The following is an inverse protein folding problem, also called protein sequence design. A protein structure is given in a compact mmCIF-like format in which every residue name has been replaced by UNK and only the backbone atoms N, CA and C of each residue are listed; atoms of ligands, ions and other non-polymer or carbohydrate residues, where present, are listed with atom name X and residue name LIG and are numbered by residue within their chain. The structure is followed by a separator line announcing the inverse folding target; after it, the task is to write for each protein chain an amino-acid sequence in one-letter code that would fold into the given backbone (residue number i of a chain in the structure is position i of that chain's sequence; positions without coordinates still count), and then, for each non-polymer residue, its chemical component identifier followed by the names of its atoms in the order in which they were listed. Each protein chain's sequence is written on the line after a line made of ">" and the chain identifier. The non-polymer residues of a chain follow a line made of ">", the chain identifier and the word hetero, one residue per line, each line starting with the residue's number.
data_IF_488859076260
#
_entry.id   IF_488859076260
#
_cell.length_a   1.000
_cell.length_b   1.000
_cell.length_c   1.000
_cell.angle_alpha   90.00
_cell.angle_beta   90.00
_cell.angle_gamma   90.00
#
_symmetry.space_group_name_H-M   'P 1'
#
loop_
_entity.id
_entity.type
_entity.pdbx_description
1 polymer ?
#
# COMPACT_ATOMS: atom_id res chain seq x y z
N UNK A 1 -0.98 -5.76 48.62
CA UNK A 1 -1.18 -4.55 48.11
C UNK A 1 -1.69 -4.21 46.76
N UNK A 2 -2.73 -4.09 46.62
CA UNK A 2 -3.05 -3.84 45.38
C UNK A 2 -3.31 -2.13 44.84
N UNK A 3 -2.39 -1.41 43.78
CA UNK A 3 -2.15 0.31 44.06
C UNK A 3 -4.06 0.15 42.96
N UNK A 4 -4.18 1.20 42.78
CA UNK A 4 -5.91 1.84 42.94
C UNK A 4 -5.84 2.15 41.24
N UNK A 5 -7.26 2.18 41.19
CA UNK A 5 -7.96 2.48 39.66
C UNK A 5 -8.12 4.02 40.16
N UNK A 6 -7.39 5.19 39.17
CA UNK A 6 -7.79 6.26 39.38
C UNK A 6 -8.65 6.17 38.06
N UNK A 7 -9.98 6.69 37.78
CA UNK A 7 -11.04 7.30 37.00
C UNK A 7 -10.50 8.90 36.98
N UNK A 8 -10.63 9.94 35.89
CA UNK A 8 -11.44 10.66 35.64
C UNK A 8 -12.37 11.17 34.74
N UNK A 9 -13.62 11.41 35.36
CA UNK A 9 -14.54 12.09 35.01
C UNK A 9 -14.95 12.96 33.56
N UNK A 10 -15.95 12.71 32.86
CA UNK A 10 -16.17 13.41 31.61
C UNK A 10 -16.12 15.03 31.69
N UNK A 11 -16.03 15.26 30.45
CA UNK A 11 -16.42 16.41 29.67
C UNK A 11 -14.64 17.46 30.15
N UNK A 12 -14.06 16.82 28.30
CA UNK A 12 -13.57 17.80 27.45
C UNK A 12 -13.59 17.20 26.43
N UNK A 13 -14.23 17.72 25.22
CA UNK A 13 -13.97 17.36 23.35
C UNK A 13 -12.87 17.59 23.51
N UNK A 14 -12.21 15.76 23.12
CA UNK A 14 -10.69 15.60 22.48
C UNK A 14 -10.86 14.56 21.48
N UNK A 15 -9.80 15.90 20.67
CA UNK A 15 -9.56 15.15 19.46
C UNK A 15 -8.53 14.05 20.14
N UNK A 16 -8.63 13.20 19.93
CA UNK A 16 -7.45 11.68 20.13
C UNK A 16 -8.36 10.96 20.23
N UNK A 17 -7.22 9.27 19.36
CA UNK A 17 -6.16 9.35 19.07
C UNK A 17 -6.20 7.73 17.97
N UNK A 18 -5.31 8.09 16.96
CA UNK A 18 -5.18 6.17 16.77
C UNK A 18 -4.52 5.59 17.98
N UNK A 19 -4.94 4.86 18.49
CA UNK A 19 -4.29 4.33 19.12
C UNK A 19 -3.53 2.66 18.69
N UNK A 20 -2.23 2.76 18.46
CA UNK A 20 -1.51 1.33 18.51
C UNK A 20 -1.91 0.68 19.69
N UNK A 21 -2.69 -0.16 19.59
CA UNK A 21 -2.93 -1.26 20.60
C UNK A 21 -2.19 -2.48 20.76
N UNK A 22 -1.00 -2.88 21.14
CA UNK A 22 -0.91 -4.15 21.37
C UNK A 22 -2.20 -5.02 22.42
N UNK A 23 -2.75 -5.91 21.58
CA UNK A 23 -3.73 -7.22 22.23
C UNK A 23 -3.06 -7.54 23.18
N UNK A 24 -3.38 -8.35 24.44
CA UNK A 24 -3.09 -8.92 25.33
C UNK A 24 -2.72 -10.08 24.30
N UNK A 25 -1.43 -10.94 24.77
CA UNK A 25 -1.08 -11.99 24.74
C UNK A 25 -1.68 -13.22 24.59
N UNK A 26 -2.14 -13.64 23.33
CA UNK A 26 -3.15 -14.86 23.90
C UNK A 26 -2.37 -16.28 24.41
N UNK A 27 -2.80 -16.27 25.20
CA UNK A 27 -1.94 -18.00 26.11
C UNK A 27 -1.74 -18.83 25.19
N UNK A 28 -0.25 -19.25 25.34
CA UNK A 28 0.63 -20.18 24.89
C UNK A 28 1.09 -19.70 23.42
N UNK A 29 1.95 -19.20 23.38
CA UNK A 29 2.93 -19.45 21.73
C UNK A 29 2.61 -18.55 20.34
N UNK A 30 1.84 -18.00 20.44
CA UNK A 30 0.40 -17.12 19.64
C UNK A 30 1.55 -16.05 19.62
N UNK A 31 2.11 -15.37 18.29
CA UNK A 31 2.52 -14.08 17.67
C UNK A 31 1.65 -12.92 18.31
N UNK A 32 2.67 -11.89 18.71
CA UNK A 32 1.82 -11.01 18.96
C UNK A 32 1.23 -10.32 18.12
N UNK A 33 -0.11 -9.53 18.04
CA UNK A 33 -1.23 -8.89 17.36
C UNK A 33 -1.42 -7.35 17.90
N UNK A 34 -1.05 -6.64 16.67
CA UNK A 34 -0.60 -5.62 16.73
C UNK A 34 -2.36 -5.01 16.53
N UNK A 35 -2.83 -4.33 16.75
CA UNK A 35 -4.33 -3.13 16.43
C UNK A 35 -4.13 -2.17 15.86
N UNK A 36 -4.29 -1.27 14.93
CA UNK A 36 -4.43 0.09 14.57
C UNK A 36 -6.11 -0.21 14.51
N UNK A 37 -6.26 1.19 15.38
CA UNK A 37 -8.19 1.21 15.29
C UNK A 37 -8.27 2.66 15.09
N UNK A 38 -9.13 3.09 14.19
CA UNK A 38 -10.00 4.44 14.29
C UNK A 38 -8.71 5.77 13.90
N UNK A 39 -7.77 5.09 12.72
CA UNK A 39 -6.66 5.74 12.02
C UNK A 39 -7.26 7.31 11.43
N UNK A 40 -7.43 8.00 11.46
CA UNK A 40 -8.08 9.39 11.16
C UNK A 40 -7.48 10.48 10.39
N UNK A 41 -7.40 10.55 9.18
CA UNK A 41 -6.61 11.49 8.66
C UNK A 41 -4.57 11.70 9.17
N UNK A 42 -4.50 10.47 9.40
CA UNK A 42 -3.07 10.55 9.99
C UNK A 42 -2.19 9.43 9.22
N UNK A 43 -1.01 10.10 9.02
CA UNK A 43 -0.10 9.11 8.44
C UNK A 43 0.89 8.37 9.63
N UNK A 44 0.55 7.24 9.41
CA UNK A 44 1.31 6.62 10.82
C UNK A 44 2.96 5.58 9.52
N UNK A 45 3.52 5.50 10.32
CA UNK A 45 5.19 4.62 9.89
C UNK A 45 5.48 3.06 10.63
N UNK A 46 5.11 2.19 10.62
CA UNK A 46 5.58 0.81 11.78
C UNK A 46 6.49 0.82 10.94
N UNK A 47 7.95 0.45 11.67
CA UNK A 47 9.03 0.12 11.41
C UNK A 47 9.62 -1.52 11.49
N UNK A 48 10.43 -1.95 10.90
CA UNK A 48 10.78 -3.47 11.37
C UNK A 48 11.16 -3.56 12.95
N UNK A 49 11.48 -2.93 13.85
CA UNK A 49 11.53 -2.76 15.32
C UNK A 49 10.10 -3.09 16.01
N UNK A 50 8.95 -3.00 15.11
CA UNK A 50 8.00 -2.51 16.18
C UNK A 50 6.67 -3.39 15.43
N UNK A 51 7.00 -3.67 14.07
CA UNK A 51 6.11 -5.11 13.41
C UNK A 51 6.84 -6.14 12.86
N UNK A 52 7.49 -6.61 12.92
CA UNK A 52 8.39 -7.56 12.78
C UNK A 52 8.17 -8.97 13.35
N UNK A 53 7.46 -10.17 12.33
CA UNK A 53 6.86 -11.02 12.73
C UNK A 53 5.37 -11.07 13.65
N UNK A 54 5.20 -9.83 13.56
CA UNK A 54 3.67 -9.31 14.19
C UNK A 54 2.14 -9.70 13.54
N UNK A 55 1.69 -9.83 13.84
CA UNK A 55 -0.18 -10.19 13.00
C UNK A 55 -0.41 -8.81 12.82
N UNK A 56 -0.76 -7.89 12.01
CA UNK A 56 -1.44 -6.62 12.11
C UNK A 56 -3.04 -6.88 11.76
N UNK A 57 -4.08 -5.68 12.60
CA UNK A 57 -4.91 -5.53 11.84
C UNK A 57 -5.12 -3.99 12.06
N UNK A 58 -5.57 -3.49 10.86
CA UNK A 58 -6.48 -2.12 10.55
C UNK A 58 -7.89 -2.19 10.37
N UNK A 59 -8.27 -1.26 11.52
CA UNK A 59 -9.49 -1.21 11.68
C UNK A 59 -10.11 -0.03 11.50
N UNK A 60 -11.57 0.50 10.78
CA UNK A 60 -11.49 1.68 10.68
C UNK A 60 -10.99 3.07 10.70
N UNK A 61 -9.79 2.34 9.72
CA UNK A 61 -8.88 3.39 9.12
C UNK A 61 -9.76 4.64 8.01
N UNK A 62 -9.75 5.90 8.26
CA UNK A 62 -10.26 6.48 7.29
C UNK A 62 -9.20 8.04 7.05
N UNK A 63 -9.07 8.05 5.71
CA UNK A 63 -8.15 9.04 4.97
C UNK A 63 -6.91 9.19 5.46
N UNK A 64 -6.09 7.96 5.46
CA UNK A 64 -5.13 7.74 6.58
C UNK A 64 -3.70 7.02 5.19
N UNK A 65 -2.64 7.22 5.67
CA UNK A 65 -1.27 7.14 4.99
C UNK A 65 -1.04 6.32 6.43
N UNK A 66 -0.62 4.53 5.54
CA UNK A 66 -0.08 3.48 6.46
C UNK A 66 0.75 3.08 6.13
N UNK A 67 1.91 3.27 6.41
CA UNK A 67 3.69 2.61 6.27
C UNK A 67 3.94 1.39 6.61
N UNK A 68 4.04 0.29 6.52
CA UNK A 68 4.20 -0.60 7.15
C UNK A 68 5.49 -1.41 6.82
N UNK A 69 6.81 -1.00 7.14
CA UNK A 69 7.94 -0.91 6.35
C UNK A 69 9.13 -2.68 7.31
N UNK A 70 7.96 -3.48 7.24
CA UNK A 70 8.69 -5.08 7.87
C UNK A 70 8.10 -5.60 7.47
N UNK A 71 9.03 -7.09 7.95
CA UNK A 71 8.06 -8.29 7.85
C UNK A 71 7.26 -8.80 8.67
N UNK A 72 5.83 -9.20 7.92
CA UNK A 72 4.73 -9.09 9.60
C UNK A 72 4.33 -10.80 9.00
N UNK A 73 3.52 -11.42 9.77
CA UNK A 73 3.47 -12.72 9.74
C UNK A 73 1.78 -12.85 9.16
N UNK A 74 0.75 -11.47 9.14
CA UNK A 74 -0.85 -11.82 8.69
C UNK A 74 -0.88 -10.39 8.73
N UNK A 75 -1.38 -9.50 8.20
CA UNK A 75 -2.59 -8.31 7.97
C UNK A 75 -4.17 -8.62 7.40
N UNK A 76 -4.55 -7.90 8.41
CA UNK A 76 -6.18 -8.00 8.24
C UNK A 76 -6.48 -6.53 8.22
N UNK A 77 -7.12 -6.35 6.96
CA UNK A 77 -7.73 -4.33 6.88
C UNK A 77 -9.38 -4.49 6.83
N UNK A 78 -10.08 -3.89 7.93
CA UNK A 78 -11.53 -3.94 7.43
C UNK A 78 -11.93 -3.09 7.95
N UNK A 79 -12.94 -2.20 7.00
CA UNK A 79 -13.42 -1.28 7.20
C UNK A 79 -12.99 0.16 6.96
N UNK A 80 -11.87 0.06 6.41
CA UNK A 80 -10.78 0.83 5.50
C UNK A 80 -11.01 2.07 4.21
N UNK A 81 -11.22 3.21 4.93
CA UNK A 81 -12.17 4.39 3.45
C UNK A 81 -10.89 5.14 3.29
N UNK A 82 -10.44 5.40 1.90
CA UNK A 82 -9.54 6.68 1.57
C UNK A 82 -8.75 6.22 1.89
N UNK A 83 -8.18 5.13 2.13
CA UNK A 83 -6.45 4.81 2.78
C UNK A 83 -5.20 4.51 1.86
N UNK A 84 -4.48 5.00 1.80
CA UNK A 84 -3.34 4.12 1.07
C UNK A 84 -2.66 3.59 2.21
N UNK A 85 -2.32 2.02 1.67
CA UNK A 85 -1.40 1.18 2.78
C UNK A 85 -0.55 0.19 2.14
N UNK A 86 0.52 0.65 2.39
CA UNK A 86 1.92 -0.09 1.79
C UNK A 86 2.51 -1.45 3.09
N UNK A 87 2.65 -2.19 2.51
CA UNK A 87 2.95 -3.76 3.15
C UNK A 87 4.63 -3.61 2.90
N UNK A 88 5.30 -4.10 3.81
CA UNK A 88 6.22 -4.47 3.56
C UNK A 88 6.62 -6.15 2.89
N UNK A 89 6.49 -6.82 3.56
CA UNK A 89 6.35 -8.12 3.13
C UNK A 89 5.45 -9.18 4.23
N UNK A 90 4.23 -9.98 3.65
CA UNK A 90 3.61 -10.76 4.29
C UNK A 90 3.84 -11.97 4.12
N UNK A 91 4.10 -13.00 5.25
CA UNK A 91 4.79 -14.32 4.84
C UNK A 91 3.07 -15.38 5.44
N UNK A 92 2.24 -14.50 5.63
CA UNK A 92 0.80 -15.23 5.65
C UNK A 92 -0.04 -14.71 4.82
N UNK A 93 -1.47 -14.22 5.11
CA UNK A 93 -2.38 -14.10 4.35
C UNK A 93 -2.37 -12.86 4.80
N UNK A 94 -2.50 -11.89 3.62
CA UNK A 94 -3.08 -10.59 3.51
C UNK A 94 -5.05 -10.64 3.45
N UNK A 95 -5.33 -9.75 4.45
CA UNK A 95 -7.19 -9.70 4.02
C UNK A 95 -7.51 -8.66 4.28
N UNK A 96 -8.42 -8.47 3.10
CA UNK A 96 -8.82 -6.89 3.08
C UNK A 96 -10.51 -7.12 3.19
N UNK A 97 -11.51 -6.38 3.88
CA UNK A 97 -12.83 -6.58 3.87
C UNK A 97 -13.30 -5.37 4.20
N UNK A 98 -14.72 -5.03 3.58
CA UNK A 98 -15.51 -4.06 3.60
C UNK A 98 -14.69 -2.65 3.39
N UNK A 99 -13.68 -2.77 2.15
CA UNK A 99 -12.88 -1.68 1.97
C UNK A 99 -13.02 -0.86 1.06
N UNK A 100 -13.08 0.90 1.18
CA UNK A 100 -13.37 1.67 -0.20
C UNK A 100 -12.54 2.35 -0.81
N UNK A 101 -12.16 2.36 -1.74
CA UNK A 101 -11.39 3.52 -2.10
C UNK A 101 -10.08 3.56 -1.28
N UNK A 102 -9.40 2.11 -1.20
CA UNK A 102 -8.28 1.96 -0.55
C UNK A 102 -7.11 1.73 -1.62
N UNK A 103 -5.72 2.22 -1.97
CA UNK A 103 -4.62 1.73 -2.62
C UNK A 103 -3.78 1.05 -1.23
N UNK A 104 -4.10 -0.16 -1.84
CA UNK A 104 -2.95 -1.31 -0.94
C UNK A 104 -1.93 -1.52 -1.95
N UNK A 105 -0.63 -1.63 -1.41
CA UNK A 105 0.60 -2.17 -1.86
C UNK A 105 1.24 -3.18 -1.18
N UNK A 106 0.96 -4.31 -1.52
CA UNK A 106 1.43 -5.17 -0.28
C UNK A 106 2.06 -6.12 -1.30
N UNK A 107 3.26 -7.31 -0.17
CA UNK A 107 3.76 -8.54 -1.14
C UNK A 107 3.36 -9.46 0.26
N UNK A 108 2.91 -11.14 -0.44
CA UNK A 108 2.25 -11.42 0.94
C UNK A 108 2.52 -13.11 0.15
N UNK A 109 2.19 -14.02 0.73
CA UNK A 109 2.32 -15.55 0.39
C UNK A 109 0.36 -15.58 0.01
N UNK A 110 -0.08 -15.31 0.55
CA UNK A 110 -1.69 -15.51 0.02
C UNK A 110 -2.31 -14.23 0.19
N UNK A 111 -3.36 -13.60 -0.38
CA UNK A 111 -4.40 -12.44 -0.44
C UNK A 111 -5.88 -13.14 -0.42
N UNK A 112 -6.44 -12.75 0.36
CA UNK A 112 -8.19 -12.93 0.36
C UNK A 112 -8.81 -11.68 0.20
N UNK A 113 -9.49 -11.10 -0.72
CA UNK A 113 -10.24 -10.14 -0.36
C UNK A 113 -11.67 -9.88 -0.72
N UNK A 114 -12.44 -8.98 -0.45
CA UNK A 114 -13.50 -9.01 -0.41
C UNK A 114 -14.92 -7.93 0.10
N UNK A 115 -15.75 -7.53 -0.27
CA UNK A 115 -16.87 -6.67 0.03
C UNK A 115 -15.88 -5.23 -0.13
N UNK A 116 -15.02 -5.72 -1.35
CA UNK A 116 -14.01 -4.03 -1.47
C UNK A 116 -14.63 -3.06 -2.47
N UNK A 117 -14.61 -1.57 -2.94
CA UNK A 117 -15.58 -1.17 -3.61
C UNK A 117 -14.42 0.18 -4.41
N UNK A 118 -13.97 0.61 -5.47
CA UNK A 118 -12.77 1.29 -6.04
C UNK A 118 -11.71 1.18 -5.32
N UNK A 119 -11.10 0.14 -5.48
CA UNK A 119 -9.85 -0.18 -4.39
C UNK A 119 -8.85 -0.92 -5.37
N UNK A 120 -7.72 -0.25 -5.56
CA UNK A 120 -6.28 -0.37 -6.39
C UNK A 120 -5.90 -0.98 -5.43
N UNK A 121 -5.21 -2.48 -6.01
CA UNK A 121 -4.99 -3.40 -5.27
C UNK A 121 -3.03 -3.82 -5.86
N UNK A 122 -1.95 -3.48 -5.81
CA UNK A 122 -0.77 -3.54 -6.17
C UNK A 122 0.09 -4.85 -5.18
N UNK A 123 -0.27 -5.91 -6.17
CA UNK A 123 0.25 -7.18 -5.05
C UNK A 123 1.37 -7.97 -5.94
N UNK A 124 2.08 -8.72 -4.98
CA UNK A 124 3.22 -10.08 -5.40
C UNK A 124 2.70 -10.74 -4.42
N UNK A 125 2.10 -11.62 -4.83
CA UNK A 125 1.38 -12.75 -4.47
C UNK A 125 1.93 -14.12 -4.73
N UNK A 126 1.85 -15.32 -4.01
CA UNK A 126 2.72 -16.68 -4.37
C UNK A 126 1.77 -17.32 -4.89
N UNK A 127 0.51 -17.21 -3.99
CA UNK A 127 -0.87 -18.31 -4.61
C UNK A 127 -2.46 -16.91 -5.69
N UNK A 128 -3.08 -17.66 -6.73
CA UNK A 128 -3.93 -16.76 -6.63
C UNK A 128 -4.48 -15.99 -5.20
N UNK A 129 -4.78 -14.50 -5.66
CA UNK A 129 -5.60 -13.69 -4.60
C UNK A 129 -7.43 -14.32 -5.11
N UNK A 130 -7.64 -14.81 -3.70
CA UNK A 130 -9.25 -14.93 -3.18
C UNK A 130 -10.24 -13.84 -3.20
N UNK A 131 -11.10 -14.13 -4.13
CA UNK A 131 -11.62 -12.71 -4.24
C UNK A 131 -13.16 -13.46 -4.06
N UNK A 132 -13.90 -12.97 -2.86
CA UNK A 132 -14.82 -13.31 -2.46
C UNK A 132 -16.39 -12.05 -2.40
N UNK A 133 -17.40 -12.28 -2.41
CA UNK A 133 -18.36 -11.26 -1.37
C UNK A 133 -18.59 -10.66 -2.80
N UNK A 134 -19.03 -9.26 -2.22
CA UNK A 134 -19.52 -8.36 -3.30
C UNK A 134 -18.50 -7.49 -4.10
N UNK A 135 -17.81 -7.29 -5.31
CA UNK A 135 -16.37 -6.53 -5.29
C UNK A 135 -16.89 -5.59 -6.23
N UNK A 136 -16.41 -4.28 -6.36
CA UNK A 136 -16.99 -3.49 -7.32
C UNK A 136 -15.77 -2.34 -7.43
N UNK A 137 -15.11 -2.26 -8.88
CA UNK A 137 -14.37 -1.59 -9.10
C UNK A 137 -12.80 -1.84 -8.47
N UNK A 138 -12.75 -2.96 -8.30
CA UNK A 138 -11.21 -3.43 -7.67
C UNK A 138 -10.36 -3.57 -9.31
N UNK A 139 -9.22 -2.93 -9.25
CA UNK A 139 -8.21 -2.71 -9.70
C UNK A 139 -7.04 -3.75 -9.37
N UNK A 140 -6.45 -4.68 -10.49
CA UNK A 140 -5.50 -5.11 -9.72
C UNK A 140 -3.80 -4.86 -10.70
N UNK A 141 -3.10 -4.58 -9.95
CA UNK A 141 -1.59 -4.23 -10.53
C UNK A 141 -0.11 -5.22 -9.84
N UNK A 142 0.71 -5.62 -10.38
CA UNK A 142 1.83 -5.79 -10.36
C UNK A 142 2.48 -4.84 -8.95
N UNK A 143 3.24 -5.07 -7.93
CA UNK A 143 3.55 -4.48 -6.97
C UNK A 143 4.70 -3.93 -7.58
N UNK A 144 4.75 -2.84 -7.48
CA UNK A 144 5.69 -1.38 -7.75
C UNK A 144 6.71 -0.75 -6.71
N UNK A 145 6.15 -1.23 -5.17
CA UNK A 145 6.75 -0.12 -4.75
C UNK A 145 8.33 -0.66 -4.31
N UNK A 146 8.80 0.40 -3.99
CA UNK A 146 10.83 0.05 -3.47
C UNK A 146 10.58 1.21 -2.71
N UNK A 147 11.81 0.30 -1.41
CA UNK A 147 12.22 0.58 -0.32
C UNK A 147 13.15 -0.04 -0.11
N UNK A 148 14.59 0.54 1.10
CA UNK A 148 15.69 -0.06 0.87
C UNK A 148 15.48 -1.46 1.48
N UNK A 149 14.55 -1.78 2.73
CA UNK A 149 14.29 -2.81 3.31
C UNK A 149 13.69 -4.39 2.82
N UNK A 150 13.43 -3.85 1.15
CA UNK A 150 12.19 -4.85 1.07
C UNK A 150 12.62 -5.84 0.31
N UNK A 151 13.97 -5.90 -0.29
CA UNK A 151 14.26 -7.44 -0.45
C UNK A 151 14.98 -8.16 0.77
N UNK A 152 15.10 -7.89 1.78
CA UNK A 152 14.76 -8.70 3.25
C UNK A 152 13.84 -8.83 3.64
N UNK A 153 13.41 -7.73 3.53
CA UNK A 153 11.42 -8.28 4.79
C UNK A 153 10.85 -9.69 3.35
N UNK A 154 10.96 -9.45 2.24
CA UNK A 154 10.64 -10.89 1.62
C UNK A 154 11.24 -11.49 1.23
N UNK A 155 12.65 -11.84 2.06
CA UNK A 155 13.31 -12.98 2.19
C UNK A 155 12.92 -13.78 3.70
N UNK A 156 12.91 -12.89 4.86
CA UNK A 156 12.06 -13.10 5.73
C UNK A 156 10.71 -13.83 5.46
N UNK A 157 9.94 -13.30 5.28
CA UNK A 157 8.65 -13.54 4.80
C UNK A 157 8.53 -14.44 4.23
N UNK A 158 9.60 -15.12 3.03
CA UNK A 158 9.97 -16.27 2.24
C UNK A 158 9.08 -15.99 1.09
N UNK A 159 8.35 -15.25 0.50
CA UNK A 159 7.90 -14.63 -0.67
C UNK A 159 8.80 -14.31 -1.97
N UNK A 160 8.10 -14.72 -2.53
CA UNK A 160 9.54 -15.08 -4.25
C UNK A 160 8.75 -13.87 -4.85
N UNK A 161 9.60 -13.09 -5.48
CA UNK A 161 10.15 -11.64 -6.03
C UNK A 161 9.51 -12.18 -7.73
N UNK A 162 9.73 -13.07 -7.78
CA UNK A 162 10.01 -13.46 -9.79
C UNK A 162 8.62 -13.76 -10.41
N UNK A 163 8.37 -13.12 -11.10
CA UNK A 163 7.48 -13.21 -12.26
C UNK A 163 6.47 -15.26 -12.19
N UNK A 164 7.31 -16.01 -12.44
CA UNK A 164 6.50 -17.09 -12.46
C UNK A 164 5.72 -17.18 -11.13
N UNK A 165 6.02 -17.24 -10.01
CA UNK A 165 5.79 -17.49 -9.27
C UNK A 165 4.76 -16.53 -8.52
N UNK A 166 4.34 -15.49 -9.16
CA UNK A 166 3.60 -14.30 -8.98
C UNK A 166 2.52 -14.15 -9.51
N UNK A 167 1.46 -14.54 -8.91
CA UNK A 167 0.15 -14.95 -9.30
C UNK A 167 -0.75 -14.01 -8.64
N UNK A 168 -0.46 -12.99 -8.98
CA UNK A 168 -1.79 -11.21 -8.63
C UNK A 168 -2.36 -11.14 -9.89
N UNK A 169 -2.51 -11.57 -11.13
CA UNK A 169 -2.81 -11.40 -12.34
C UNK A 169 -4.11 -12.70 -12.15
N UNK A 170 -4.07 -13.44 -11.55
CA UNK A 170 -4.97 -14.40 -11.41
C UNK A 170 -5.96 -15.02 -10.41
N UNK A 171 -7.01 -14.11 -10.09
CA UNK A 171 -7.76 -13.81 -9.15
C UNK A 171 -8.75 -15.34 -8.89
N UNK A 172 -9.19 -15.97 -8.08
CA UNK A 172 -10.28 -16.86 -8.31
C UNK A 172 -11.61 -16.36 -7.45
N UNK A 173 -12.82 -16.22 -7.81
CA UNK A 173 -13.35 -15.67 -7.44
C UNK A 173 -14.56 -16.90 -6.61
N UNK A 174 -14.82 -16.94 -5.25
CA UNK A 174 -15.83 -17.60 -4.85
C UNK A 174 -17.10 -17.23 -5.01
N UNK A 175 -17.55 -16.16 -5.75
CA UNK A 175 -18.74 -15.59 -5.41
C UNK A 175 -19.58 -16.09 -6.63
N UNK A 176 -19.68 -17.11 -7.09
CA UNK A 176 -20.28 -18.14 -8.38
C UNK A 176 -20.84 -19.36 -8.15
N UNK A 177 -21.80 -19.78 -7.32
CA UNK A 177 -22.19 -21.39 -7.17
C UNK A 177 -22.31 -21.74 -8.92
N UNK A 178 -21.07 -22.46 -8.72
CA UNK A 178 -21.30 -23.05 -10.16
C UNK A 178 -22.58 -23.26 -10.95
N UNK A 179 -23.53 -23.09 -12.07
CA UNK A 179 -24.27 -23.61 -12.43
C UNK A 179 -23.70 -25.02 -13.51
N UNK A 180 -24.52 -25.75 -13.32
CA UNK A 180 -24.25 -27.41 -13.94
C UNK A 180 -23.41 -27.33 -15.22
N UNK A 181 -23.51 -25.89 -16.01
CA UNK A 181 -23.14 -25.56 -17.47
C UNK A 181 -21.87 -24.80 -17.23
N UNK A 182 -20.97 -24.12 -16.35
CA UNK A 182 -20.58 -23.34 -16.38
C UNK A 182 -18.72 -23.90 -16.11
N UNK A 183 -18.07 -23.61 -16.99
CA UNK A 183 -16.59 -24.20 -16.73
C UNK A 183 -15.97 -24.06 -15.62
N UNK A 184 -14.90 -23.81 -15.06
CA UNK A 184 -14.48 -23.21 -13.79
C UNK A 184 -13.34 -22.09 -14.31
N UNK A 185 -14.07 -20.80 -14.90
CA UNK A 185 -13.33 -19.97 -15.10
C UNK A 185 -12.73 -19.73 -14.16
N UNK A 186 -11.06 -19.45 -14.22
CA UNK A 186 -10.09 -18.92 -13.45
C UNK A 186 -9.54 -17.43 -13.98
N UNK A 187 -9.03 -16.73 -12.90
CA UNK A 187 -8.68 -15.60 -13.68
C UNK A 187 -9.75 -14.26 -13.11
N UNK A 188 -9.58 -13.04 -14.13
CA UNK A 188 -10.10 -11.95 -14.16
C UNK A 188 -11.79 -12.07 -14.69
N UNK A 189 -11.48 -12.97 -16.07
CA UNK A 189 -13.04 -13.45 -16.55
C UNK A 189 -14.14 -14.01 -15.42
N UNK A 190 -13.77 -15.24 -14.79
CA UNK A 190 -14.46 -15.35 -13.52
C UNK A 190 -14.62 -14.78 -12.51
N UNK A 191 -13.81 -13.47 -12.22
CA UNK A 191 -14.51 -12.05 -11.33
C UNK A 191 -15.01 -11.20 -11.87
N UNK A 192 -16.23 -11.11 -11.43
CA UNK A 192 -17.09 -9.77 -11.56
C UNK A 192 -16.50 -8.61 -10.76
N UNK A 193 -16.67 -7.62 -11.64
CA UNK A 193 -15.75 -5.96 -10.37
C UNK A 193 -14.33 -6.47 -10.83
N UNK A 194 -13.92 -7.09 -11.32
CA UNK A 194 -12.18 -7.10 -11.10
C UNK A 194 -11.86 -6.62 -12.40
N UNK A 195 -10.81 -5.56 -12.43
CA UNK A 195 -10.10 -5.33 -13.66
C UNK A 195 -8.69 -5.00 -13.64
N UNK A 196 -7.93 -5.74 -14.78
CA UNK A 196 -6.47 -5.10 -14.71
C UNK A 196 -6.36 -3.31 -14.44
N UNK A 197 -5.56 -2.97 -14.03
CA UNK A 197 -4.30 -1.27 -13.74
C UNK A 197 -3.94 -1.24 -15.27
N UNK A 198 -4.95 -0.03 -16.30
CA UNK A 198 -3.81 0.23 -16.95
C UNK A 198 -2.25 0.58 -16.92
N UNK A 199 -1.69 -0.15 -17.86
CA UNK A 199 -0.33 -0.53 -17.72
C UNK A 199 0.54 0.89 -18.15
N UNK A 200 -0.09 1.41 -18.81
CA UNK A 200 0.30 3.71 -19.07
C UNK A 200 -0.15 4.03 -18.28
N UNK A 201 -0.78 4.15 -17.11
CA UNK A 201 -1.11 4.81 -15.59
C UNK A 201 -0.21 4.12 -14.61
N UNK A 202 0.41 2.98 -14.75
CA UNK A 202 1.08 2.35 -13.71
C UNK A 202 2.77 3.10 -13.63
N UNK A 203 2.85 3.61 -12.37
CA UNK A 203 4.29 3.94 -12.13
C UNK A 203 4.65 3.48 -10.49
N UNK A 204 6.00 3.16 -10.02
CA UNK A 204 6.22 2.90 -8.90
C UNK A 204 5.79 3.61 -7.80
N UNK A 205 5.80 2.85 -6.38
CA UNK A 205 5.21 3.75 -5.33
C UNK A 205 6.73 3.59 -4.61
N UNK A 206 6.98 4.84 -4.07
CA UNK A 206 7.87 5.88 -3.79
C UNK A 206 7.37 5.82 -2.36
N UNK A 207 8.58 5.30 -1.04
CA UNK A 207 7.34 5.73 0.20
C UNK A 207 8.36 6.65 0.85
N UNK A 208 8.27 8.12 1.44
CA UNK A 208 8.36 9.00 1.28
C UNK A 208 9.31 8.88 2.69
N UNK A 209 9.56 8.22 3.50
CA UNK A 209 10.29 7.84 4.74
C UNK A 209 12.15 7.42 4.06
N UNK A 210 11.26 6.23 3.12
CA UNK A 210 12.65 5.62 2.85
C UNK A 210 13.03 5.42 1.52
N UNK A 211 13.21 6.46 0.99
CA UNK A 211 13.54 6.33 -1.04
C UNK A 211 14.70 6.34 -1.03
N UNK A 212 14.93 5.30 -1.65
CA UNK A 212 16.61 5.08 -1.73
C UNK A 212 17.49 6.33 -2.72
N UNK A 213 18.39 6.31 -2.33
CA UNK A 213 18.91 7.78 -2.84
C UNK A 213 19.56 7.85 -4.55
N UNK A 214 19.48 6.65 -5.16
CA UNK A 214 19.06 6.53 -6.25
C UNK A 214 17.79 7.10 -6.98
N UNK A 215 16.89 6.76 -6.45
CA UNK A 215 15.15 7.04 -6.29
C UNK A 215 15.28 8.68 -6.10
N UNK A 216 15.63 9.17 -4.99
CA UNK A 216 16.54 10.57 -4.63
C UNK A 216 16.70 11.80 -5.47
N UNK A 217 17.86 10.72 -6.34
CA UNK A 217 18.73 11.57 -7.80
C UNK A 217 18.14 11.55 -8.60
N UNK A 218 17.05 10.97 -8.73
CA UNK A 218 15.91 11.07 -10.09
C UNK A 218 16.31 9.77 -11.20
N UNK A 219 16.95 9.06 -10.55
CA UNK A 219 17.50 7.79 -11.14
C UNK A 219 16.48 6.69 -10.95
N UNK A 220 15.40 6.11 -12.20
CA UNK A 220 14.59 5.08 -11.54
C UNK A 220 14.89 4.10 -11.11
N UNK A 221 14.39 3.93 -9.90
CA UNK A 221 14.93 2.39 -9.00
C UNK A 221 13.89 1.37 -9.76
N UNK A 222 14.41 0.50 -10.03
CA UNK A 222 13.90 -0.81 -10.84
C UNK A 222 12.68 -1.71 -9.62
N UNK A 223 11.84 -2.22 -10.07
CA UNK A 223 10.74 -2.73 -8.33
C UNK A 223 11.51 -4.05 -8.27
N UNK A 224 11.60 -4.37 -6.68
CA UNK A 224 12.44 -5.56 -6.76
C UNK A 224 11.47 -7.21 -6.87
N UNK A 225 10.27 -6.44 -7.93
CA UNK A 225 9.39 -7.48 -7.90
C UNK A 225 9.20 -7.42 -9.45
N UNK A 226 9.15 -8.59 -10.38
CA UNK A 226 9.67 -8.73 -11.76
C UNK A 226 7.92 -8.27 -12.04
N UNK A 227 8.48 -7.33 -13.27
CA UNK A 227 7.08 -6.84 -14.21
C UNK A 227 6.88 -7.76 -14.97
N UNK A 228 5.76 -8.17 -15.88
CA UNK A 228 4.99 -8.60 -16.77
C UNK A 228 5.73 -7.47 -18.16
N UNK A 229 5.90 -7.78 -19.32
CA UNK A 229 6.61 -7.39 -20.15
C UNK A 229 5.49 -6.20 -20.92
N UNK A 230 3.96 -5.77 -20.37
CA UNK A 230 3.31 -4.84 -20.65
C UNK A 230 3.48 -3.94 -19.83
N UNK A 231 3.86 -4.46 -18.69
CA UNK A 231 4.29 -2.91 -17.57
C UNK A 231 5.46 -2.73 -17.91
N UNK A 232 6.46 -3.61 -18.30
CA UNK A 232 7.82 -2.97 -17.84
C UNK A 232 7.99 -1.83 -19.44
N UNK A 233 7.33 -2.44 -20.21
CA UNK A 233 7.45 -1.71 -21.19
C UNK A 233 6.69 0.16 -21.30
N UNK A 234 5.88 -0.23 -20.81
CA UNK A 234 5.03 1.16 -20.57
C UNK A 234 6.20 2.11 -19.28
N UNK A 235 6.55 1.50 -18.48
CA UNK A 235 7.27 2.31 -17.30
C UNK A 235 8.37 2.93 -18.03
N UNK A 236 9.26 1.65 -18.87
CA UNK A 236 10.43 2.30 -19.55
C UNK A 236 9.96 3.36 -20.58
N UNK A 237 8.91 3.30 -21.34
CA UNK A 237 8.51 4.09 -21.92
C UNK A 237 7.73 5.88 -21.57
N UNK A 238 7.09 5.48 -19.99
CA UNK A 238 7.08 6.54 -19.18
C UNK A 238 8.51 7.37 -18.46
N UNK A 239 9.75 6.35 -18.51
CA UNK A 239 10.78 7.51 -17.76
C UNK A 239 11.62 7.66 -18.75
N UNK A 240 11.53 7.32 -20.26
CA UNK A 240 12.28 7.73 -21.28
C UNK A 240 11.31 8.86 -21.46
N UNK A 241 10.15 9.43 -21.54
CA UNK A 241 9.24 10.34 -21.60
C UNK A 241 9.91 12.14 -20.47
N UNK A 242 10.13 11.37 -19.65
CA UNK A 242 10.91 12.09 -18.09
C UNK A 242 12.04 12.49 -18.73
N UNK A 243 12.86 11.71 -19.12
CA UNK A 243 14.62 11.68 -19.22
C UNK A 243 14.30 12.99 -20.55
N UNK A 244 13.54 12.64 -21.18
CA UNK A 244 13.33 13.67 -22.94
C UNK A 244 13.10 14.91 -21.88
N UNK A 245 12.25 14.95 -21.10
CA UNK A 245 11.40 16.16 -20.59
C UNK A 245 12.93 16.84 -19.88
N UNK A 246 13.42 16.30 -18.59
CA UNK A 246 14.39 16.94 -18.53
C UNK A 246 15.65 17.16 -18.96
N UNK A 247 16.09 17.11 -19.72
CA UNK A 247 16.75 17.15 -20.81
C UNK A 247 16.11 18.65 -21.76
N UNK A 248 15.11 18.81 -22.15
CA UNK A 248 14.52 19.77 -22.56
C UNK A 248 14.77 21.00 -21.13
N UNK A 249 14.16 20.74 -20.11
CA UNK A 249 14.53 21.89 -19.32
C UNK A 249 15.13 22.44 -18.72
N UNK A 250 16.46 21.10 -18.78
CA UNK A 250 18.17 21.39 -18.34
C UNK A 250 18.52 22.40 -19.98
N UNK A 251 18.00 22.68 -21.18
CA UNK A 251 18.46 22.99 -21.95
C UNK A 251 17.79 24.51 -22.11
N UNK A 252 16.57 25.04 -21.34
CA UNK A 252 16.30 25.96 -21.20
C UNK A 252 17.65 27.40 -20.30
N UNK A 253 17.14 28.43 -20.86
CA UNK A 253 18.44 29.50 -20.01
C UNK A 253 17.50 30.13 -19.20
N UNK A 254 17.90 31.55 -18.14
CA UNK A 254 17.44 31.76 -16.88
C UNK A 254 16.33 32.61 -16.98
N UNK A 255 15.71 32.59 -18.14
CA UNK A 255 13.86 33.30 -18.11
C UNK A 255 13.47 31.74 -18.42
N UNK A 256 13.14 31.15 -19.41
CA UNK A 256 12.68 29.81 -19.53
C UNK A 256 12.71 28.89 -18.45
N UNK A 257 14.02 28.67 -17.91
CA UNK A 257 13.66 27.73 -16.79
C UNK A 257 12.79 28.09 -15.75
N UNK A 258 12.76 29.56 -15.05
CA UNK A 258 12.13 30.16 -13.92
C UNK A 258 11.11 29.95 -14.38
N UNK A 259 10.91 30.22 -15.40
CA UNK A 259 8.93 30.31 -15.77
C UNK A 259 8.46 28.55 -15.86
N UNK A 260 9.20 27.82 -16.43
CA UNK A 260 8.88 26.09 -16.01
C UNK A 260 8.79 25.61 -14.48
N UNK A 261 10.25 26.07 -13.96
CA UNK A 261 9.88 26.04 -12.47
C UNK A 261 8.53 26.54 -12.01
N UNK A 262 8.67 27.87 -11.86
CA UNK A 262 7.17 28.34 -11.49
C UNK A 262 5.63 27.56 -11.78
N UNK A 263 5.93 27.47 -12.91
CA UNK A 263 4.87 26.40 -13.22
C UNK A 263 4.28 24.81 -12.57
N UNK A 264 5.74 24.23 -13.06
CA UNK A 264 5.80 23.60 -11.86
C UNK A 264 5.30 23.53 -10.59
N UNK A 265 6.09 23.95 -10.03
CA UNK A 265 5.80 24.52 -8.22
C UNK A 265 4.34 24.27 -8.53
N UNK A 266 3.46 25.65 -9.46
CA UNK A 266 2.23 25.63 -8.88
C UNK A 266 1.49 24.47 -9.33
N UNK A 267 1.73 23.81 -10.24
CA UNK A 267 0.80 22.30 -10.39
C UNK A 267 1.16 21.66 -9.27
N UNK A 268 2.37 21.26 -9.19
CA UNK A 268 2.72 20.59 -7.58
C UNK A 268 2.01 20.74 -6.59
N UNK A 269 1.55 21.87 -6.50
CA UNK A 269 0.82 22.74 -4.93
C UNK A 269 -0.72 22.37 -5.20
N UNK A 270 -1.05 22.48 -6.71
CA UNK A 270 -2.25 22.52 -6.79
C UNK A 270 -2.53 20.26 -6.53
N UNK A 271 -1.66 19.68 -7.27
CA UNK A 271 -2.07 18.35 -6.95
C UNK A 271 -1.58 18.08 -5.36
N UNK A 272 -0.37 18.54 -4.73
CA UNK A 272 -0.94 18.35 -3.54
C UNK A 272 -1.71 18.66 -2.57
N UNK A 273 -2.74 19.29 -2.91
CA UNK A 273 -4.00 19.65 -2.09
C UNK A 273 -5.05 18.82 -2.58
N UNK A 274 -4.74 18.89 -3.97
CA UNK A 274 -5.99 17.85 -4.36
C UNK A 274 -6.08 16.13 -3.92
N UNK A 275 -4.96 15.70 -3.96
CA UNK A 275 -4.61 14.46 -3.55
C UNK A 275 -4.31 13.93 -1.87
N UNK A 276 -4.44 14.80 -0.93
CA UNK A 276 -4.51 15.40 0.60
C UNK A 276 -2.81 15.19 0.89
N UNK A 277 -1.89 15.01 -0.58
CA UNK A 277 -0.60 14.95 -0.07
C UNK A 277 0.24 15.89 0.64
N UNK A 278 -0.53 16.97 0.73
CA UNK A 278 -0.10 18.74 1.61
C UNK A 278 0.19 17.56 2.97
N UNK A 279 -0.95 17.50 3.79
CA UNK A 279 -0.90 16.81 4.68
C UNK A 279 0.14 15.39 5.03
N UNK A 280 -0.06 14.58 4.51
CA UNK A 280 1.01 13.78 4.30
C UNK A 280 2.53 14.41 4.53
N UNK A 281 2.67 15.45 3.50
CA UNK A 281 4.05 16.32 3.93
C UNK A 281 4.52 16.95 5.59
N UNK A 282 2.92 17.62 5.94
CA UNK A 282 3.21 17.80 6.87
C UNK A 282 3.50 16.78 8.23
N UNK A 283 2.68 15.44 8.55
CA UNK A 283 3.12 14.66 9.61
C UNK A 283 4.04 14.32 9.48
N UNK A 284 4.89 14.12 8.29
CA UNK A 284 6.11 13.56 8.22
C UNK A 284 7.16 14.64 8.32
N UNK A 285 6.93 15.49 8.12
CA UNK A 285 8.08 16.78 8.79
C UNK A 285 7.75 16.82 10.25
N UNK A 286 6.65 16.73 11.01
CA UNK A 286 6.54 16.95 12.36
C UNK A 286 7.30 15.51 13.05
N UNK A 287 6.80 14.06 12.15
CA UNK A 287 7.38 13.05 12.99
C UNK A 287 9.35 13.16 12.61
N UNK A 288 9.66 13.65 12.05
CA UNK A 288 10.73 14.56 11.90
C UNK A 288 11.82 15.49 12.65
N UNK A 289 10.66 16.32 12.48
CA UNK A 289 11.32 17.58 14.00
C UNK A 289 11.40 17.11 15.14
N UNK A 290 10.84 15.96 15.73
CA UNK A 290 10.72 15.79 17.04
C UNK A 290 11.41 14.74 17.79
N UNK A 291 13.08 14.62 16.89
CA UNK A 291 14.36 13.80 17.15
C UNK A 291 15.14 14.98 17.40
#
# INVERSE_FOLDING_TARGET
>A
RPAQVVVPDEESSSLSSAALQRAPPPAAGDASLLRLVGARKRTIVLRSSEAHSHSLQLLDCHSAYIYVLASVRSVELVGCCSCTVVVGAIGGVLSAHYCERLSLHATAAAARIGNCIDTSLFLCVNTPPLMWGENHRVSLAPYGTVYRGLREHMAAAQVCAQLERNCWARPLSAARRPRESDEPMAGLEGCPGCSLHPPAKYLPFHVPVDVPLEAADGQGVPPVCELPVAYAEALAACLRRLDDFHKEVSALNGSGMREVQHALHLRFKEWLVRTGNMRQLHDLMCAHGAG
#
